data_IF_636839125494
#
_entry.id   IF_636839125494
#
_cell.length_a   1.000
_cell.length_b   1.000
_cell.length_c   1.000
_cell.angle_alpha   90.00
_cell.angle_beta   90.00
_cell.angle_gamma   90.00
#
_symmetry.space_group_name_H-M   'P 1'
#
loop_
_entity.id
_entity.type
_entity.pdbx_description
1 polymer ?
#
# COMPACT_ATOMS: atom_id res chain seq x y z
N UNK A 1 22.16 10.58 4.18
CA UNK A 1 20.96 9.47 4.15
C UNK A 1 21.17 8.45 2.90
N UNK A 2 21.31 7.00 2.95
CA UNK A 2 21.49 6.18 2.11
C UNK A 2 20.08 6.12 1.77
N UNK A 3 19.62 6.11 0.65
CA UNK A 3 19.20 5.35 -0.49
C UNK A 3 19.09 4.58 -1.12
N UNK A 4 18.83 3.08 -1.01
CA UNK A 4 19.50 2.01 -1.94
C UNK A 4 19.10 2.07 -2.94
N UNK A 5 19.75 2.01 -4.00
CA UNK A 5 19.41 1.97 -5.93
C UNK A 5 18.34 0.75 -5.91
N UNK A 6 16.82 1.35 -6.23
CA UNK A 6 16.06 0.07 -6.72
C UNK A 6 16.64 -0.48 -7.46
N UNK A 7 16.00 -2.13 -7.51
CA UNK A 7 16.67 -3.37 -8.37
C UNK A 7 15.04 -3.73 -8.72
N UNK A 8 14.85 -3.42 -10.86
CA UNK A 8 13.81 -4.07 -11.23
C UNK A 8 14.02 -5.79 -11.20
N UNK A 9 12.48 -6.25 -10.58
CA UNK A 9 12.22 -7.36 -10.83
C UNK A 9 10.86 -7.80 -11.73
N UNK A 10 11.37 -9.29 -12.95
CA UNK A 10 10.32 -9.07 -14.11
C UNK A 10 8.81 -9.49 -13.27
N UNK A 11 8.63 -9.55 -12.03
CA UNK A 11 7.43 -10.23 -11.55
C UNK A 11 6.41 -8.38 -11.17
N UNK A 12 7.11 -7.32 -11.31
CA UNK A 12 6.88 -5.67 -11.43
C UNK A 12 6.42 -5.42 -12.87
N UNK A 13 5.44 -5.05 -13.14
CA UNK A 13 5.26 -4.50 -14.52
C UNK A 13 5.17 -2.77 -14.38
N UNK A 14 5.70 -2.22 -15.36
CA UNK A 14 5.86 -0.62 -15.37
C UNK A 14 5.52 0.16 -14.25
N UNK A 15 6.47 0.62 -13.53
CA UNK A 15 6.83 0.85 -12.60
C UNK A 15 5.76 1.66 -11.96
N UNK A 16 5.16 1.60 -11.58
CA UNK A 16 3.97 2.18 -10.40
C UNK A 16 4.10 2.24 -8.88
N UNK A 17 5.20 1.77 -8.77
CA UNK A 17 5.96 1.97 -7.36
C UNK A 17 6.55 3.94 -7.35
N UNK A 18 6.70 4.03 -8.71
CA UNK A 18 7.18 5.58 -8.62
C UNK A 18 6.51 6.61 -8.42
N UNK A 19 5.12 6.34 -8.42
CA UNK A 19 4.68 7.39 -7.55
C UNK A 19 4.30 7.57 -6.20
N UNK A 20 5.51 8.88 -5.34
CA UNK A 20 5.37 8.85 -4.24
C UNK A 20 3.70 9.14 -4.00
N UNK A 21 3.40 8.48 -2.18
CA UNK A 21 2.07 8.81 -2.04
C UNK A 21 2.02 9.93 -2.49
N UNK A 22 0.83 10.52 -2.44
CA UNK A 22 0.27 11.64 -2.12
C UNK A 22 0.17 12.42 -0.98
N UNK A 23 0.63 13.58 -0.21
CA UNK A 23 1.08 14.10 0.71
C UNK A 23 0.34 14.99 0.85
N UNK A 24 -1.20 14.56 1.45
CA UNK A 24 -2.64 15.29 1.98
C UNK A 24 -2.62 15.65 3.20
N UNK A 25 -2.38 17.17 3.85
CA UNK A 25 -2.20 17.69 5.00
C UNK A 25 -1.54 17.24 5.71
N UNK A 26 -0.18 16.53 4.64
CA UNK A 26 1.30 15.84 5.72
C UNK A 26 1.00 14.41 5.81
N UNK A 27 -0.55 13.27 5.84
CA UNK A 27 -0.44 12.31 5.65
C UNK A 27 -0.17 11.73 4.57
N UNK A 28 0.67 10.30 4.35
CA UNK A 28 0.70 9.68 3.06
C UNK A 28 -0.47 8.84 2.68
N UNK A 29 -1.11 9.28 1.67
CA UNK A 29 -2.52 8.78 0.85
C UNK A 29 -1.91 7.37 -0.21
N UNK A 30 -2.75 6.25 0.00
CA UNK A 30 -2.42 5.45 -1.10
C UNK A 30 -3.77 4.56 -1.91
N UNK A 31 -3.78 5.16 -2.88
CA UNK A 31 -4.86 4.44 -3.77
C UNK A 31 -5.78 2.64 -3.21
N UNK A 32 -7.06 2.81 -2.66
CA UNK A 32 -7.13 1.34 -2.29
C UNK A 32 -7.79 0.74 -3.71
N UNK A 33 -7.37 -0.46 -3.79
CA UNK A 33 -8.33 -1.43 -5.17
C UNK A 33 -9.22 -1.87 -4.93
N UNK A 34 -9.17 -2.65 -3.30
CA UNK A 34 -10.38 -3.72 -2.59
C UNK A 34 -9.91 -3.89 -1.29
N UNK A 35 -11.02 -3.37 -0.35
CA UNK A 35 -11.50 -4.35 0.82
C UNK A 35 -11.31 -5.85 1.02
N UNK A 36 -10.30 -6.51 0.98
CA UNK A 36 -10.32 -7.97 1.31
C UNK A 36 -11.04 -8.30 2.47
N UNK A 37 -10.85 -8.05 3.50
CA UNK A 37 -11.26 -8.60 4.74
C UNK A 37 -11.83 -7.92 5.87
N UNK A 38 -12.98 -7.83 6.79
CA UNK A 38 -12.94 -7.00 8.16
C UNK A 38 -12.85 -7.49 8.98
N UNK A 39 -12.33 -6.95 10.10
CA UNK A 39 -12.58 -7.67 11.48
C UNK A 39 -13.98 -6.74 12.29
N UNK A 40 -13.72 -7.16 13.81
CA UNK A 40 -14.09 -6.46 14.94
C UNK A 40 -13.30 -6.73 16.14
N UNK A 41 -12.61 -5.39 16.27
CA UNK A 41 -11.74 -5.46 17.60
C UNK A 41 -12.34 -4.64 18.55
N UNK A 42 -11.82 -5.05 19.90
CA UNK A 42 -12.10 -4.35 21.00
C UNK A 42 -11.88 -2.56 20.76
N UNK A 43 -10.88 -2.15 19.76
CA UNK A 43 -10.23 -0.70 19.33
C UNK A 43 -11.22 0.16 18.37
N UNK A 44 -12.28 -1.02 17.81
CA UNK A 44 -12.99 -0.69 16.92
C UNK A 44 -12.46 -1.81 15.43
N UNK A 45 -13.48 -1.58 14.13
CA UNK A 45 -13.71 -2.26 12.76
C UNK A 45 -11.61 -1.98 12.32
N UNK A 46 -11.53 -3.40 11.96
CA UNK A 46 -10.50 -3.43 11.06
C UNK A 46 -10.74 -3.86 9.42
N UNK A 47 -9.79 -3.05 9.22
CA UNK A 47 -10.12 -3.45 7.33
C UNK A 47 -8.62 -3.72 6.88
N UNK A 48 -8.73 -5.54 6.15
CA UNK A 48 -7.56 -5.44 5.22
C UNK A 48 -7.71 -5.03 4.15
N UNK A 49 -6.83 -4.17 3.71
CA UNK A 49 -6.58 -2.90 2.11
C UNK A 49 -5.67 -3.80 1.13
N UNK A 50 -6.66 -4.15 -0.18
CA UNK A 50 -5.53 -4.09 -1.03
C UNK A 50 -5.31 -2.48 -2.04
N UNK A 51 -3.82 -2.48 -1.69
CA UNK A 51 -3.08 -1.42 -2.51
C UNK A 51 -3.28 -1.70 -3.69
N UNK A 52 -3.65 -0.32 -4.92
CA UNK A 52 -4.08 -0.41 -6.44
C UNK A 52 -1.95 -0.50 -6.87
N UNK A 53 -2.24 -1.67 -7.52
CA UNK A 53 -0.67 -1.60 -7.90
C UNK A 53 0.74 -2.12 -6.80
N UNK A 54 0.02 -2.54 -6.06
CA UNK A 54 0.93 -2.96 -5.31
C UNK A 54 0.69 -4.71 -4.92
N UNK A 55 1.93 -5.97 -4.23
CA UNK A 55 1.13 -7.37 -4.61
C UNK A 55 0.36 -7.42 -3.04
N UNK A 56 -0.63 -8.88 -3.52
CA UNK A 56 -0.86 -9.22 -2.35
C UNK A 56 -0.68 -9.09 -1.01
N UNK A 57 1.03 -9.35 -1.68
CA UNK A 57 1.92 -9.10 0.08
C UNK A 57 2.12 -8.18 1.07
N UNK A 58 1.56 -6.89 0.30
CA UNK A 58 1.56 -5.43 0.52
C UNK A 58 0.38 -5.02 1.08
N UNK A 59 -1.21 -6.14 1.75
CA UNK A 59 -1.88 -6.01 2.35
C UNK A 59 -2.05 -5.77 3.47
N UNK A 60 -2.19 -4.03 4.25
CA UNK A 60 -2.16 -4.13 5.15
C UNK A 60 -3.48 -3.70 6.26
N UNK A 61 -3.56 -4.07 7.25
CA UNK A 61 -4.64 -4.10 8.33
C UNK A 61 -4.85 -2.89 8.83
N UNK A 62 -6.06 -1.98 8.55
CA UNK A 62 -6.70 -0.49 9.05
C UNK A 62 -7.35 -0.26 9.91
#
# INVERSE_FOLDING_TARGET
MLLTPYKETPQYGPNFFDLPPDLVDGFEEYEVEKIIKHKGTPQGMKYLIRWKGYSPSDNTWE
#
